data_IF_888881764024
#
_entry.id   IF_888881764024
#
_cell.length_a   1.000
_cell.length_b   1.000
_cell.length_c   1.000
_cell.angle_alpha   90.00
_cell.angle_beta   90.00
_cell.angle_gamma   90.00
#
_symmetry.space_group_name_H-M   'P 1'
#
loop_
_entity.id
_entity.type
_entity.pdbx_description
1 polymer ?
#
# COMPACT_ATOMS: atom_id res chain seq x y z
N UNK A 1 5.20 -5.51 -10.60
CA UNK A 1 4.01 -5.32 -9.83
C UNK A 1 3.40 -4.09 -9.50
N UNK A 2 2.71 -4.00 -8.96
CA UNK A 2 2.14 -2.54 -8.43
C UNK A 2 2.18 -2.49 -6.36
N UNK A 3 2.79 -1.63 -6.09
CA UNK A 3 3.04 -1.80 -4.61
C UNK A 3 2.14 -0.95 -4.13
N UNK A 4 1.61 -1.12 -2.84
CA UNK A 4 0.49 -0.36 -2.73
C UNK A 4 0.94 -0.22 -1.08
N UNK A 5 1.23 1.21 -0.43
CA UNK A 5 1.51 1.74 0.81
C UNK A 5 -0.30 1.53 1.65
N UNK A 6 0.28 1.45 2.99
CA UNK A 6 -0.40 1.05 4.29
C UNK A 6 -1.76 2.38 3.73
N UNK A 7 -1.48 2.89 3.47
CA UNK A 7 -2.49 4.43 3.39
C UNK A 7 -3.86 3.83 2.16
N UNK A 8 -3.69 3.35 1.22
CA UNK A 8 -4.18 3.30 0.20
C UNK A 8 -4.72 1.94 0.22
N UNK A 9 -4.68 1.01 0.90
CA UNK A 9 -5.28 -0.03 1.27
C UNK A 9 -6.55 -0.07 2.51
N UNK A 10 -5.79 1.50 3.36
CA UNK A 10 -7.35 1.85 4.70
C UNK A 10 -7.99 2.41 3.95
N UNK A 11 -7.79 3.07 2.84
CA UNK A 11 -8.56 4.12 2.27
C UNK A 11 -9.73 3.23 1.53
N UNK A 12 -9.32 1.88 0.94
CA UNK A 12 -10.19 1.02 0.51
C UNK A 12 -10.97 0.36 1.43
N UNK A 13 -10.50 -0.01 2.48
CA UNK A 13 -10.98 -0.62 3.75
C UNK A 13 -12.21 -0.07 4.50
N UNK A 14 -11.72 1.21 4.96
CA UNK A 14 -12.66 2.00 5.62
C UNK A 14 -13.33 3.15 4.79
N UNK A 15 -13.50 3.11 3.74
CA UNK A 15 -14.11 3.67 2.88
C UNK A 15 -13.56 5.30 3.18
N UNK A 16 -12.75 5.81 2.85
CA UNK A 16 -12.23 6.71 3.56
C UNK A 16 -12.22 7.98 2.68
N UNK A 17 -13.45 9.10 2.60
CA UNK A 17 -13.30 10.01 1.45
C UNK A 17 -11.99 11.32 2.00
N UNK A 18 -11.68 11.67 0.89
CA UNK A 18 -12.47 11.37 -0.85
C UNK A 18 -11.60 10.67 -1.38
N UNK A 19 -10.50 9.81 -0.67
CA UNK A 19 -9.73 8.68 -1.48
C UNK A 19 -10.15 7.37 -1.82
N UNK A 20 -11.72 7.12 -1.35
CA UNK A 20 -11.80 5.84 -1.79
C UNK A 20 -11.96 5.53 -2.93
N UNK A 21 -12.62 6.55 -3.75
CA UNK A 21 -13.42 6.15 -4.86
C UNK A 21 -12.08 5.91 -5.73
N UNK A 22 -10.90 6.69 -6.14
CA UNK A 22 -9.59 6.32 -6.60
C UNK A 22 -9.27 5.12 -6.71
N UNK A 23 -9.02 4.84 -4.87
CA UNK A 23 -8.48 3.48 -4.33
C UNK A 23 -9.26 1.98 -5.15
N UNK A 24 -10.91 2.23 -4.96
CA UNK A 24 -11.44 1.15 -5.12
C UNK A 24 -11.50 0.86 -7.20
N UNK A 25 -11.15 1.63 -7.67
CA UNK A 25 -10.87 1.85 -9.35
C UNK A 25 -9.51 1.09 -9.74
N UNK A 26 -8.81 1.29 -8.77
CA UNK A 26 -7.27 1.28 -8.96
C UNK A 26 -7.50 -0.06 -9.17
N UNK A 27 -7.95 -0.73 -7.83
CA UNK A 27 -7.74 -2.30 -7.52
C UNK A 27 -8.49 -3.26 -8.21
N UNK A 28 -9.70 -2.38 -8.52
CA UNK A 28 -10.61 -3.26 -9.74
C UNK A 28 -10.11 -3.30 -10.69
N UNK A 29 -9.28 -1.98 -10.91
CA UNK A 29 -8.80 -2.43 -12.84
C UNK A 29 -7.80 -3.34 -12.60
N UNK A 30 -6.89 -3.68 -11.45
CA UNK A 30 -5.82 -4.76 -11.72
C UNK A 30 -6.67 -6.33 -11.28
N UNK A 31 -7.34 -6.13 -10.96
CA UNK A 31 -8.31 -7.65 -10.48
C UNK A 31 -9.00 -7.70 -12.06
N UNK A 32 -9.74 -6.80 -12.74
CA UNK A 32 -9.94 -6.91 -14.10
C UNK A 32 -9.17 -7.36 -15.31
N UNK A 33 -7.76 -6.75 -14.88
CA UNK A 33 -6.22 -6.92 -16.20
C UNK A 33 -5.68 -8.21 -15.29
N UNK A 34 -6.03 -8.72 -14.19
CA UNK A 34 -4.94 -9.96 -13.91
C UNK A 34 -3.64 -9.86 -13.68
N UNK A 35 -3.65 -8.11 -13.17
CA UNK A 35 -2.23 -7.46 -12.82
C UNK A 35 -1.98 -7.73 -11.26
N UNK A 36 -0.53 -7.96 -11.02
CA UNK A 36 -0.17 -8.11 -9.60
C UNK A 36 0.04 -6.88 -8.75
N UNK A 37 -0.79 -6.80 -7.48
CA UNK A 37 -0.91 -5.99 -6.07
C UNK A 37 -0.23 -6.31 -5.03
N UNK A 38 0.67 -5.61 -4.47
CA UNK A 38 1.13 -6.27 -3.72
C UNK A 38 1.52 -5.62 -2.03
N UNK A 39 1.28 -5.65 -1.23
CA UNK A 39 1.63 -5.13 0.34
C UNK A 39 2.25 -5.39 0.96
N UNK A 40 3.27 -4.40 1.65
CA UNK A 40 3.80 -5.38 2.94
C UNK A 40 3.31 -5.76 4.44
N UNK A 41 3.76 -7.08 4.40
CA UNK A 41 3.42 -7.69 5.24
C UNK A 41 3.39 -6.90 6.96
N UNK A 42 4.24 -5.49 6.98
CA UNK A 42 4.33 -4.81 8.11
C UNK A 42 2.98 -3.85 8.14
N UNK A 43 2.27 -3.93 6.90
CA UNK A 43 0.67 -2.95 6.72
C UNK A 43 -0.34 -4.04 7.41
N UNK A 44 0.07 -5.30 7.67
CA UNK A 44 -0.93 -5.81 8.43
C UNK A 44 -1.42 -5.68 10.30
N UNK A 45 -0.29 -5.37 10.92
CA UNK A 45 -0.53 -4.65 12.00
C UNK A 45 -1.15 -3.64 11.89
N UNK A 46 -0.41 -2.59 11.11
CA UNK A 46 -1.22 -1.29 11.25
C UNK A 46 -2.51 -0.72 10.29
N UNK A 47 -2.80 -1.95 9.56
CA UNK A 47 -4.35 -1.65 8.91
C UNK A 47 -5.22 -1.98 9.69
N UNK A 48 -4.31 -3.55 11.22
CA UNK A 48 -5.65 -3.34 11.81
C UNK A 48 -5.86 -2.81 12.78
N UNK A 49 -4.85 -2.22 13.59
CA UNK A 49 -4.67 -1.09 14.47
C UNK A 49 -5.71 -0.06 14.40
N UNK A 50 -5.56 0.63 12.80
CA UNK A 50 -6.19 1.97 12.25
C UNK A 50 -7.55 1.51 12.03
N UNK A 51 -7.79 -0.08 11.44
CA UNK A 51 -9.12 0.02 11.23
C UNK A 51 -10.33 -0.31 12.51
N UNK A 52 -9.53 -0.73 13.43
CA UNK A 52 -10.18 -0.83 15.03
C UNK A 52 -10.63 0.58 15.33
N UNK A 53 -10.06 1.85 15.35
CA UNK A 53 -9.88 2.93 14.88
C UNK A 53 -10.97 3.85 14.54
N UNK A 54 -11.27 3.63 13.16
CA UNK A 54 -12.45 3.85 12.39
C UNK A 54 -13.50 3.33 12.44
N UNK A 55 -13.98 2.01 12.68
CA UNK A 55 -14.70 0.70 12.99
C UNK A 55 -14.66 0.15 14.58
N UNK A 56 -15.18 0.97 15.44
CA UNK A 56 -15.14 -0.37 16.94
C UNK A 56 -15.44 -1.67 16.65
N UNK A 57 -16.66 -2.13 15.81
CA UNK A 57 -17.29 -3.25 15.77
C UNK A 57 -17.11 -4.07 14.54
N UNK A 58 -15.50 -3.73 13.65
CA UNK A 58 -15.49 -4.09 12.83
C UNK A 58 -14.47 -5.47 13.11
N UNK A 59 -14.46 -6.88 12.26
CA UNK A 59 -14.46 -7.88 11.66
C UNK A 59 -12.97 -7.90 11.30
N UNK A 60 -11.90 -7.72 11.78
CA UNK A 60 -10.68 -6.69 11.31
C UNK A 60 -10.13 -8.44 10.69
N UNK A 61 -10.55 -9.18 11.13
CA UNK A 61 -9.79 -10.48 10.32
C UNK A 61 -10.52 -10.70 9.16
N UNK A 62 -11.87 -10.62 8.87
CA UNK A 62 -12.88 -10.84 7.92
C UNK A 62 -12.45 -10.19 6.92
N UNK A 63 -12.38 -9.04 6.92
CA UNK A 63 -12.27 -8.18 6.58
C UNK A 63 -10.83 -7.72 5.62
N UNK A 64 -9.13 -8.50 6.57
CA UNK A 64 -7.95 -8.38 5.96
C UNK A 64 -7.88 -9.55 5.11
N UNK A 65 -8.67 -10.52 5.57
CA UNK A 65 -8.75 -12.05 4.95
C UNK A 65 -9.20 -11.77 3.48
N UNK A 66 -10.32 -11.12 3.12
CA UNK A 66 -10.74 -10.77 2.05
C UNK A 66 -9.90 -9.91 1.39
N UNK A 67 -9.16 -9.24 1.68
CA UNK A 67 -7.92 -8.50 1.28
C UNK A 67 -7.44 -9.11 0.49
N UNK A 68 -6.28 -10.19 0.89
CA UNK A 68 -5.46 -10.76 0.56
C UNK A 68 -5.65 -11.91 -0.07
N UNK A 69 -7.09 -12.03 -0.89
CA UNK A 69 -7.32 -12.85 -1.73
C UNK A 69 -7.02 -12.28 -3.05
N UNK A 70 -6.67 -10.90 -3.29
CA UNK A 70 -6.45 -9.96 -4.47
C UNK A 70 -5.25 -9.57 -4.43
N UNK A 71 -5.02 -9.03 -3.40
CA UNK A 71 -3.92 -8.45 -2.89
C UNK A 71 -2.21 -9.26 -2.69
N UNK A 72 -1.25 -9.46 -3.11
CA UNK A 72 -0.39 -10.23 -2.52
C UNK A 72 0.81 -9.89 -1.17
N UNK A 73 0.84 -10.52 -0.50
CA UNK A 73 1.75 -9.90 1.19
C UNK A 73 3.22 -10.23 0.27
N UNK A 74 3.85 -9.35 0.72
CA UNK A 74 5.30 -9.05 0.54
C UNK A 74 5.95 -9.03 2.12
N UNK A 75 6.83 -9.87 1.74
CA UNK A 75 7.80 -10.55 3.30
C UNK A 75 8.93 -9.57 3.58
N UNK A 76 8.66 -8.44 4.75
CA UNK A 76 9.44 -8.17 5.11
C UNK A 76 10.89 -9.09 5.38
N UNK A 77 12.37 -8.44 5.66
CA UNK A 77 13.29 -9.13 5.88
C UNK A 77 14.36 -8.37 6.82
N UNK A 78 15.24 -9.06 7.56
CA UNK A 78 16.08 -8.72 7.84
C UNK A 78 16.83 -7.52 6.97
N UNK A 79 17.23 -7.41 5.98
CA UNK A 79 18.53 -6.44 4.87
C UNK A 79 17.42 -5.29 5.16
N UNK A 80 16.33 -5.36 4.27
CA UNK A 80 15.38 -3.97 4.63
C UNK A 80 15.30 -3.10 5.38
N UNK A 81 15.18 -4.44 6.77
CA UNK A 81 15.24 -3.36 7.94
C UNK A 81 15.80 -2.82 8.33
N UNK A 82 16.91 -3.44 8.25
CA UNK A 82 18.69 -2.93 8.45
C UNK A 82 18.90 -1.52 7.38
N UNK A 83 18.56 -1.70 6.13
CA UNK A 83 18.16 -0.58 5.08
C UNK A 83 17.45 0.59 5.92
N UNK A 84 16.52 0.42 6.56
CA UNK A 84 15.42 1.49 6.90
C UNK A 84 15.87 2.19 7.70
N UNK A 85 16.74 1.38 8.87
CA UNK A 85 17.00 1.72 9.96
C UNK A 85 18.65 2.71 10.05
N UNK A 86 19.64 2.51 9.14
CA UNK A 86 20.45 2.99 8.50
C UNK A 86 20.47 4.44 7.62
N UNK A 87 18.91 4.47 7.41
CA UNK A 87 18.90 5.53 5.79
C UNK A 87 18.82 6.57 6.58
N UNK A 88 18.82 7.80 5.84
CA UNK A 88 18.61 8.86 6.08
C UNK A 88 17.03 9.59 5.84
N UNK A 89 16.14 8.65 5.52
CA UNK A 89 14.85 8.74 5.64
C UNK A 89 14.18 8.95 6.38
N UNK A 90 13.12 9.87 6.64
CA UNK A 90 12.71 10.67 8.02
C UNK A 90 11.93 9.53 8.63
N UNK A 91 10.82 8.65 8.16
CA UNK A 91 10.14 8.07 8.61
C UNK A 91 10.41 6.78 8.53
N UNK A 92 10.62 5.87 9.30
CA UNK A 92 11.05 3.91 9.04
C UNK A 92 10.05 3.37 8.37
N UNK A 93 8.85 3.84 8.72
CA UNK A 93 7.69 2.75 8.12
C UNK A 93 7.73 3.08 6.41
N UNK A 94 8.31 4.37 6.17
CA UNK A 94 8.06 4.72 4.59
C UNK A 94 8.81 3.91 3.75
N UNK A 95 10.52 4.54 4.80
CA UNK A 95 11.62 3.85 4.02
C UNK A 95 11.27 2.04 3.99
N UNK A 96 10.35 1.81 5.30
CA UNK A 96 10.08 0.04 5.05
C UNK A 96 9.64 -0.45 3.80
N UNK A 97 8.56 0.34 3.76
CA UNK A 97 7.55 0.47 2.87
C UNK A 97 8.38 0.11 1.49
N UNK A 98 9.22 1.66 1.04
CA UNK A 98 10.14 1.62 -0.15
C UNK A 98 10.83 0.43 -0.18
N UNK A 99 11.77 -0.28 0.96
CA UNK A 99 12.64 -0.89 0.79
C UNK A 99 11.86 -2.31 0.49
N UNK A 100 10.56 -2.74 1.29
CA UNK A 100 9.86 -3.49 0.52
C UNK A 100 9.18 -3.54 -1.12
N UNK A 101 9.27 -2.88 -1.54
CA UNK A 101 8.88 -2.23 -3.45
C UNK A 101 9.96 -2.56 -3.86
N UNK A 102 11.05 -1.94 -3.31
CA UNK A 102 12.28 -2.19 -3.90
C UNK A 102 12.94 -3.83 -4.57
N UNK A 103 12.93 -4.33 -3.11
CA UNK A 103 13.39 -5.49 -3.06
C UNK A 103 12.51 -6.83 -3.76
N UNK A 104 11.41 -6.21 -3.63
CA UNK A 104 10.12 -6.97 -4.54
C UNK A 104 10.30 -6.66 -5.47
N UNK A 105 10.91 -5.80 -6.15
CA UNK A 105 11.18 -5.39 -8.25
C UNK A 105 9.45 -4.92 -8.39
N UNK A 106 8.80 -3.79 -7.30
CA UNK A 106 7.77 -3.26 -7.72
C UNK A 106 8.06 -2.38 -9.10
N UNK A 107 6.61 -2.28 -9.74
CA UNK A 107 7.33 -1.34 -10.75
C UNK A 107 6.86 0.49 -10.52
N UNK A 108 6.15 0.66 -9.83
CA UNK A 108 5.08 1.81 -9.17
C UNK A 108 5.18 1.64 -7.81
N UNK A 109 4.85 2.37 -6.34
CA UNK A 109 4.60 2.41 -5.19
C UNK A 109 3.14 3.36 -5.71
N UNK A 110 2.22 3.04 -4.86
CA UNK A 110 0.68 3.74 -4.62
C UNK A 110 0.81 4.22 -3.42
N UNK A 111 0.95 5.55 -3.07
CA UNK A 111 0.71 5.80 -1.75
C UNK A 111 -0.45 7.40 -2.03
N UNK A 112 -0.70 7.48 -0.90
CA UNK A 112 -1.36 8.97 -0.74
C UNK A 112 -0.64 10.16 -0.36
N UNK A 113 0.86 9.80 0.41
CA UNK A 113 1.52 11.19 0.54
C UNK A 113 3.04 10.82 -0.31
N UNK A 114 2.94 11.46 -1.87
CA UNK A 114 4.78 11.40 -2.29
C UNK A 114 5.44 11.72 -2.02
N UNK A 115 5.64 12.80 -1.08
CA UNK A 115 6.76 13.64 -0.23
C UNK A 115 7.12 12.73 0.67
N UNK A 116 6.34 11.58 1.01
CA UNK A 116 6.47 10.89 2.51
C UNK A 116 7.92 9.54 1.36
N UNK A 117 8.12 9.63 -0.08
CA UNK A 117 8.81 8.72 -0.95
C UNK A 117 9.90 9.33 -1.87
N UNK A 118 9.89 11.04 -1.63
CA UNK A 118 11.08 11.70 -2.06
C UNK A 118 12.70 11.31 -2.62
N UNK A 119 12.70 9.98 -1.86
CA UNK A 119 13.78 9.41 -2.26
C UNK A 119 13.62 8.29 -3.34
N UNK A 120 12.50 7.69 -3.34
CA UNK A 120 12.40 6.60 -4.09
C UNK A 120 12.77 6.71 -5.69
N UNK A 121 13.73 5.48 -5.81
CA UNK A 121 13.53 5.57 -6.90
C UNK A 121 12.83 4.92 -8.13
N UNK A 122 11.89 3.62 -7.63
CA UNK A 122 10.73 3.40 -8.16
C UNK A 122 9.09 4.38 -8.11
N UNK A 123 8.91 4.81 -9.80
CA UNK A 123 7.89 5.79 -9.94
C UNK A 123 6.87 5.23 -8.77
N UNK A 124 6.35 6.85 -8.06
CA UNK A 124 5.64 6.70 -7.39
C UNK A 124 4.49 7.69 -7.77
N UNK A 125 2.83 7.06 -7.38
CA UNK A 125 1.72 7.86 -7.66
C UNK A 125 1.17 7.93 -6.55
N UNK A 126 -0.29 8.66 -6.68
CA UNK A 126 -1.60 8.74 -6.04
C UNK A 126 -2.53 7.86 -6.77
N UNK A 127 -3.58 7.35 -5.93
CA UNK A 127 -4.58 6.33 -6.79
C UNK A 127 -5.14 7.09 -7.62
N UNK A 128 -5.16 8.74 -7.79
CA UNK A 128 -6.36 9.57 -8.34
C UNK A 128 -5.32 9.39 -9.53
N UNK A 129 -4.34 10.07 -9.56
CA UNK A 129 -3.09 10.01 -10.72
C UNK A 129 -2.68 9.15 -11.50
N UNK A 130 -2.75 7.63 -11.03
CA UNK A 130 -2.84 6.35 -11.55
C UNK A 130 -4.08 6.20 -12.00
N UNK A 131 -5.41 6.33 -11.70
CA UNK A 131 -6.67 6.47 -12.66
C UNK A 131 -6.59 7.08 -13.49
N UNK A 132 -6.51 8.41 -13.42
CA UNK A 132 -6.24 9.41 -14.58
C UNK A 132 -5.65 9.28 -15.51
N UNK A 133 -4.34 8.10 -15.05
CA UNK A 133 -3.32 7.75 -16.84
C UNK A 133 -3.66 6.65 -17.20
N UNK A 134 -4.79 5.63 -16.10
CA UNK A 134 -4.67 4.01 -16.67
C UNK A 134 -6.35 3.92 -17.39
N UNK A 135 -7.27 4.12 -16.33
CA UNK A 135 -8.69 4.15 -16.26
C UNK A 135 -9.47 4.71 -17.58
N UNK A 136 -8.77 6.31 -18.11
CA UNK A 136 -9.15 7.43 -18.96
C UNK A 136 -9.15 6.84 -20.43
#
# INVERSE_FOLDING_TARGET
>A
MTFLDTNICLDLLAKRSPWHEDAEQLVAFHIKKSMKLGVSTISIPILTFLLKRYHKEIDTKNVLCNLIKFIGLLDVNRKMTEAAINSTWKDIEDCMQYECARYHNALMIITRNKQDFNQSEIPVMTSAEWVKEFCN
#
